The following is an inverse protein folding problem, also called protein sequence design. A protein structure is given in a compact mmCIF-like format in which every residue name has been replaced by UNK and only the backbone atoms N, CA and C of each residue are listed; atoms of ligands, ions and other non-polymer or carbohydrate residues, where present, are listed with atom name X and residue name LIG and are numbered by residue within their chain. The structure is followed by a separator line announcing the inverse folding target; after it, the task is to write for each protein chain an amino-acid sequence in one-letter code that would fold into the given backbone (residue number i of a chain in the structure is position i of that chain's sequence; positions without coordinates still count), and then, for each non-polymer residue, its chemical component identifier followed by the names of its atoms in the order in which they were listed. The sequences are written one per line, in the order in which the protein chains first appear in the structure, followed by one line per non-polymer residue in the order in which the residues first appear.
data_IF_097596528088
#
_entry.id   IF_097596528088
#
_cell.length_a   1.000
_cell.length_b   1.000
_cell.length_c   1.000
_cell.angle_alpha   90.00
_cell.angle_beta   90.00
_cell.angle_gamma   90.00
#
_symmetry.space_group_name_H-M   'P 1'
#
loop_
_entity.id
_entity.type
_entity.pdbx_description
1 polymer ?
#
# COMPACT_ATOMS: atom_id res chain seq x y z
N UNK A 1 20.22 24.20 15.27
CA UNK A 1 19.57 23.18 14.10
C UNK A 1 19.53 22.00 13.59
N UNK A 2 20.71 22.26 12.38
CA UNK A 2 21.42 21.33 11.95
C UNK A 2 22.12 20.02 12.81
N UNK A 3 22.48 20.09 13.84
CA UNK A 3 22.87 19.43 14.65
C UNK A 3 21.84 18.37 15.20
N UNK A 4 21.13 18.73 15.65
CA UNK A 4 19.65 17.83 15.88
C UNK A 4 18.80 17.36 14.94
N UNK A 5 18.90 17.56 13.86
CA UNK A 5 18.17 17.08 12.80
C UNK A 5 19.51 15.95 12.40
N UNK A 6 20.70 16.07 12.19
CA UNK A 6 21.71 14.78 12.37
C UNK A 6 21.50 13.62 13.09
N UNK A 7 21.47 14.48 14.57
CA UNK A 7 21.27 13.41 15.53
C UNK A 7 19.78 12.00 15.52
N UNK A 8 18.75 13.05 14.69
CA UNK A 8 17.67 12.59 14.78
C UNK A 8 17.58 11.45 13.65
N UNK A 9 18.47 11.85 12.87
CA UNK A 9 18.32 10.59 11.10
C UNK A 9 19.70 9.67 11.95
N UNK A 10 21.18 9.88 12.71
CA UNK A 10 21.58 8.77 13.37
C UNK A 10 20.81 8.08 14.37
N UNK A 11 19.62 8.27 14.78
CA UNK A 11 19.09 7.41 16.15
C UNK A 11 17.69 7.16 14.92
N UNK A 12 17.29 7.60 13.99
CA UNK A 12 16.18 6.19 13.38
C UNK A 12 17.14 4.95 12.64
N UNK A 13 18.31 5.42 11.97
CA UNK A 13 19.35 4.72 11.10
C UNK A 13 19.47 3.37 11.93
N UNK A 14 19.78 3.67 13.37
CA UNK A 14 20.33 2.93 14.55
C UNK A 14 19.19 1.85 14.78
N UNK A 15 17.58 2.72 14.59
CA UNK A 15 16.87 1.56 15.16
C UNK A 15 16.45 0.80 13.52
N UNK A 16 16.40 1.38 12.22
CA UNK A 16 16.28 0.34 11.40
C UNK A 16 17.04 -0.56 11.26
N UNK A 17 18.69 -0.78 11.74
CA UNK A 17 19.26 -1.39 11.87
C UNK A 17 18.95 -2.31 13.01
N UNK A 18 18.80 -2.02 14.30
CA UNK A 18 18.41 -3.00 14.73
C UNK A 18 16.96 -4.04 14.61
N UNK A 19 16.28 -3.43 14.02
CA UNK A 19 14.92 -4.09 14.09
C UNK A 19 14.82 -4.46 12.71
N UNK A 20 16.14 -4.67 12.06
CA UNK A 20 15.78 -5.22 10.02
C UNK A 20 14.33 -4.92 9.68
N UNK A 21 14.05 -3.71 9.74
CA UNK A 21 12.72 -2.54 9.33
C UNK A 21 12.26 -3.23 8.34
N UNK A 22 13.71 -2.26 7.17
CA UNK A 22 13.51 -2.36 5.87
C UNK A 22 12.61 -3.58 5.12
N UNK A 23 12.95 -4.47 5.16
CA UNK A 23 11.61 -5.92 4.76
C UNK A 23 10.23 -5.98 5.03
N UNK A 24 10.58 -5.27 6.29
CA UNK A 24 8.88 -5.29 6.75
C UNK A 24 8.08 -3.77 6.42
N UNK A 25 8.62 -2.68 6.25
CA UNK A 25 8.10 -1.56 5.60
C UNK A 25 7.52 -1.90 3.88
N UNK A 26 9.23 -2.37 3.43
CA UNK A 26 9.15 -3.28 1.66
C UNK A 26 7.53 -3.93 1.26
N UNK A 27 7.60 -5.17 2.63
CA UNK A 27 6.30 -5.85 2.24
C UNK A 27 5.00 -5.15 2.42
N UNK A 28 4.87 -4.24 3.55
CA UNK A 28 3.94 -3.44 3.73
C UNK A 28 3.36 -2.38 2.22
N UNK A 29 4.27 -1.69 1.93
CA UNK A 29 4.04 -1.26 1.05
C UNK A 29 3.43 -1.88 -0.16
N UNK A 30 4.07 -3.20 -0.39
CA UNK A 30 4.21 -3.52 -1.88
C UNK A 30 2.42 -4.44 -1.96
N UNK A 31 2.56 -4.91 -0.57
CA UNK A 31 1.06 -5.61 -0.33
C UNK A 31 0.11 -4.65 -0.21
N UNK A 32 -0.01 -3.46 0.53
CA UNK A 32 -1.11 -2.64 0.61
C UNK A 32 -1.30 -1.69 -0.43
N UNK A 33 -0.26 -1.66 -1.21
CA UNK A 33 -0.27 -0.70 -2.71
C UNK A 33 -0.41 -1.71 -4.09
N UNK A 34 -0.45 -2.79 -3.70
CA UNK A 34 -1.15 -3.68 -4.81
C UNK A 34 -2.65 -3.66 -4.45
N UNK A 35 -3.17 -3.89 -3.56
CA UNK A 35 -4.17 -4.00 -2.91
C UNK A 35 -5.32 -2.83 -3.03
N UNK A 36 -4.47 -1.15 -2.70
CA UNK A 36 -4.98 -0.10 -3.34
C UNK A 36 -5.32 -0.20 -5.10
N UNK A 37 -4.26 -0.48 -6.00
CA UNK A 37 -4.28 -0.81 -7.25
C UNK A 37 -5.63 -1.33 -7.80
N UNK A 38 -5.59 -2.54 -7.29
CA UNK A 38 -6.37 -3.85 -7.45
C UNK A 38 -7.94 -3.21 -7.34
N UNK A 39 -8.09 -2.63 -5.85
CA UNK A 39 -9.18 -1.67 -5.52
C UNK A 39 -9.96 -1.06 -6.26
N UNK A 40 -8.96 0.09 -6.48
CA UNK A 40 -9.44 1.08 -7.84
C UNK A 40 -9.86 0.50 -8.83
N UNK A 41 -9.14 -0.68 -9.47
CA UNK A 41 -9.20 -1.36 -10.52
C UNK A 41 -10.69 -2.15 -10.82
N UNK A 42 -11.20 -2.50 -9.81
CA UNK A 42 -12.64 -3.23 -9.50
C UNK A 42 -13.40 -1.87 -9.51
N UNK A 43 -13.43 -1.01 -8.37
CA UNK A 43 -14.29 0.21 -8.86
C UNK A 43 -14.40 1.06 -10.00
N UNK A 44 -13.08 1.66 -10.92
CA UNK A 44 -12.91 2.03 -12.26
C UNK A 44 -13.70 1.34 -12.88
N UNK A 45 -13.66 -0.43 -13.24
CA UNK A 45 -14.38 -1.04 -14.11
C UNK A 45 -15.42 -0.95 -13.78
N UNK A 46 -15.94 -1.47 -12.25
CA UNK A 46 -17.32 -1.54 -12.08
C UNK A 46 -18.29 -0.48 -12.31
N UNK A 47 -17.66 0.86 -12.14
CA UNK A 47 -18.41 2.22 -12.29
C UNK A 47 -18.45 2.49 -14.10
N UNK A 48 -17.70 1.90 -14.42
CA UNK A 48 -17.90 2.27 -16.33
C UNK A 48 -19.05 0.97 -16.76
N UNK A 49 -19.11 -0.37 -15.96
CA UNK A 49 -20.18 -1.21 -16.49
C UNK A 49 -21.21 -0.92 -16.36
N UNK A 50 -21.70 -0.09 -15.50
CA UNK A 50 -22.92 0.75 -15.36
C UNK A 50 -23.32 1.97 -15.78
N UNK A 51 -22.34 2.76 -16.84
CA UNK A 51 -21.93 3.88 -17.61
C UNK A 51 -21.96 5.15 -16.57
N UNK A 52 -21.51 5.02 -15.04
CA UNK A 52 -21.45 6.06 -14.71
C UNK A 52 -20.87 6.96 -14.98
N UNK A 53 -20.97 8.08 -15.68
CA UNK A 53 -20.27 9.42 -16.26
C UNK A 53 -20.32 10.26 -15.34
N UNK A 54 -20.39 10.86 -13.93
CA UNK A 54 -20.02 11.80 -13.14
C UNK A 54 -18.54 10.98 -12.54
N UNK A 55 -17.69 12.38 -12.60
CA UNK A 55 -16.11 11.89 -12.80
C UNK A 55 -16.27 12.22 -10.45
N UNK A 56 -17.21 12.89 -10.30
CA UNK A 56 -17.07 13.27 -8.65
C UNK A 56 -17.94 11.75 -7.46
N UNK A 57 -18.06 10.94 -8.20
CA UNK A 57 -18.55 9.64 -8.05
C UNK A 57 -17.67 8.56 -7.54
N UNK A 58 -17.08 8.86 -8.75
CA UNK A 58 -15.32 7.66 -9.28
C UNK A 58 -15.02 8.20 -8.56
N UNK A 59 -14.12 9.30 -8.32
CA UNK A 59 -13.52 9.60 -7.46
C UNK A 59 -13.63 9.46 -5.42
N UNK A 60 -14.89 9.71 -5.16
CA UNK A 60 -15.33 9.74 -4.01
C UNK A 60 -15.39 8.42 -3.49
N UNK A 61 -16.15 7.09 -4.16
CA UNK A 61 -15.67 5.84 -3.81
C UNK A 61 -14.60 5.33 -3.69
N UNK A 62 -13.87 5.92 -4.91
CA UNK A 62 -12.16 5.14 -4.65
C UNK A 62 -11.76 5.63 -4.00
N UNK A 63 -11.24 6.77 -3.41
CA UNK A 63 -10.68 7.50 -2.33
C UNK A 63 -11.13 6.81 -1.18
N UNK A 64 -12.82 6.98 -1.04
CA UNK A 64 -13.73 6.58 -0.05
C UNK A 64 -13.07 4.95 0.63
N UNK A 65 -13.01 4.10 -0.44
CA UNK A 65 -12.45 2.49 -0.35
C UNK A 65 -10.87 2.96 -0.18
N UNK A 66 -10.32 3.25 -0.71
CA UNK A 66 -8.62 3.47 -0.12
C UNK A 66 -8.47 4.10 0.83
N UNK A 67 -9.19 5.21 1.54
CA UNK A 67 -8.84 6.16 2.73
C UNK A 67 -9.44 4.96 3.92
N UNK A 68 -10.40 4.30 3.76
CA UNK A 68 -10.89 3.19 4.86
C UNK A 68 -9.96 2.29 4.57
N UNK A 69 -9.80 1.70 3.69
CA UNK A 69 -8.35 0.91 3.52
C UNK A 69 -6.97 1.43 4.60
N UNK A 70 -7.09 2.24 3.96
CA UNK A 70 -5.83 3.37 4.71
C UNK A 70 -5.71 3.14 6.23
N UNK A 71 -7.24 3.62 6.92
CA UNK A 71 -7.11 3.85 8.27
C UNK A 71 -6.83 2.18 8.96
N UNK A 72 -7.60 1.27 7.93
CA UNK A 72 -7.56 0.29 8.12
C UNK A 72 -6.55 -0.59 8.66
N UNK A 73 -5.61 -0.41 7.66
CA UNK A 73 -3.85 -0.69 7.39
C UNK A 73 -3.47 -0.35 9.09
N UNK A 74 -3.20 1.22 8.78
CA UNK A 74 -2.99 2.12 9.48
C UNK A 74 -3.35 1.02 10.88
N UNK A 75 -4.07 0.97 11.32
CA UNK A 75 -4.41 0.23 12.43
C UNK A 75 -4.41 -1.15 13.04
N UNK A 76 -4.78 -1.71 11.72
CA UNK A 76 -4.06 -3.23 11.92
C UNK A 76 -2.80 -3.32 11.69
N UNK A 77 -2.07 -3.24 10.66
CA UNK A 77 -0.41 -3.26 11.30
C UNK A 77 0.53 -2.64 12.70
N UNK A 78 -0.20 -1.48 13.17
CA UNK A 78 0.16 -1.08 14.37
C UNK A 78 0.10 -2.24 15.67
N UNK A 79 -1.54 -2.41 15.65
CA UNK A 79 -1.53 -3.73 16.62
C UNK A 79 -1.33 -4.71 16.53
N UNK A 80 -1.33 -4.73 14.95
CA UNK A 80 -0.50 -6.88 14.76
C UNK A 80 1.19 -6.44 15.60
N UNK A 81 1.79 -5.54 14.58
CA UNK A 81 3.33 -5.42 14.95
C UNK A 81 3.66 -5.61 15.90
N UNK A 82 3.03 -4.36 16.87
CA UNK A 82 3.14 -4.32 18.35
C UNK A 82 2.82 -5.24 19.39
N UNK A 83 1.78 -5.91 18.94
CA UNK A 83 1.41 -7.22 19.71
C UNK A 83 3.10 -8.36 19.62
N UNK A 84 3.02 -8.46 18.04
CA UNK A 84 4.18 -9.64 17.38
C UNK A 84 5.64 -9.05 18.61
N UNK A 85 6.09 -7.85 18.23
CA UNK A 85 7.10 -6.93 18.40
C UNK A 85 7.48 -6.61 20.17
N UNK A 86 6.00 -6.91 21.08
CA UNK A 86 5.98 -7.00 22.27
C UNK A 86 6.34 -8.43 22.87
N UNK A 87 5.41 -9.74 22.30
CA UNK A 87 6.01 -10.76 22.10
C UNK A 87 7.27 -11.74 22.67
N UNK A 88 7.99 -11.02 21.44
CA UNK A 88 9.60 -11.07 21.28
C UNK A 88 10.33 -10.70 22.12
N UNK A 89 9.92 -8.99 22.53
CA UNK A 89 10.87 -8.30 23.24
C UNK A 89 10.59 -9.23 24.94
N UNK A 90 9.56 -10.07 25.22
CA UNK A 90 9.20 -10.37 26.42
C UNK A 90 9.91 -11.63 26.34
N UNK A 91 9.90 -12.70 25.27
CA UNK A 91 11.03 -13.48 25.01
C UNK A 91 12.41 -13.74 25.36
N UNK A 92 12.76 -12.35 24.91
CA UNK A 92 14.22 -11.71 24.74
C UNK A 92 14.17 -11.40 26.58
N UNK A 93 13.58 -10.69 27.16
CA UNK A 93 13.75 -10.28 28.81
C UNK A 93 13.81 -11.81 29.15
N UNK A 94 13.22 -12.74 28.96
CA UNK A 94 13.13 -14.16 29.80
C UNK A 94 13.78 -14.80 29.66
N UNK A 95 14.61 -15.00 28.45
CA UNK A 95 15.91 -15.57 28.28
C UNK A 95 17.31 -14.94 28.70
N UNK A 96 17.05 -13.56 28.87
CA UNK A 96 18.24 -12.74 29.46
C UNK A 96 18.13 -12.72 31.26
N UNK A 97 16.96 -13.37 31.30
CA UNK A 97 16.61 -13.11 33.27
C UNK A 97 16.86 -11.65 33.75
N UNK A 98 16.44 -10.58 32.79
CA UNK A 98 16.65 -8.99 33.23
C UNK A 98 15.51 -8.35 32.15
N UNK A 99 14.63 -7.54 32.51
CA UNK A 99 14.14 -6.72 32.07
C UNK A 99 14.70 -5.56 31.14
N UNK A 100 14.02 -5.06 30.38
CA UNK A 100 14.87 -4.20 29.40
C UNK A 100 14.21 -3.26 29.09
N UNK A 101 12.98 -3.06 30.23
CA UNK A 101 12.28 -1.80 30.41
C UNK A 101 13.70 -0.39 30.01
N UNK A 102 13.03 0.39 29.14
CA UNK A 102 13.76 1.75 29.07
C UNK A 102 14.87 1.36 28.18
N UNK A 103 15.13 0.62 27.76
CA UNK A 103 16.42 -0.20 27.06
C UNK A 103 16.01 0.62 25.51
N UNK A 104 17.11 1.04 24.64
CA UNK A 104 17.48 1.45 22.93
C UNK A 104 16.29 -0.01 22.30
N UNK A 105 16.63 -1.06 22.73
CA UNK A 105 15.50 -2.24 22.26
C UNK A 105 13.68 -1.74 22.37
N UNK A 106 13.42 -1.32 23.47
CA UNK A 106 11.88 -1.23 23.59
C UNK A 106 11.56 0.13 22.47
N UNK A 107 12.09 0.97 22.26
CA UNK A 107 12.25 2.24 21.69
C UNK A 107 12.11 1.59 19.88
N UNK A 108 13.07 0.87 20.00
CA UNK A 108 13.22 0.90 18.88
C UNK A 108 11.73 0.08 17.99
N UNK A 109 11.03 -1.12 19.31
CA UNK A 109 10.25 -1.97 18.70
C UNK A 109 8.97 -0.94 18.29
N UNK A 110 8.78 0.13 19.56
CA UNK A 110 7.55 1.10 19.79
C UNK A 110 7.71 1.76 18.00
N UNK A 111 8.79 2.15 17.69
CA UNK A 111 8.83 3.30 16.80
C UNK A 111 8.82 2.48 15.43
N UNK A 112 9.30 0.87 15.23
CA UNK A 112 9.17 -0.26 13.79
C UNK A 112 7.66 -0.52 13.70
N UNK A 113 6.44 -0.60 14.90
CA UNK A 113 5.24 -0.78 14.86
C UNK A 113 4.38 0.17 14.43
N UNK A 114 5.01 1.79 14.77
CA UNK A 114 4.22 3.08 14.02
C UNK A 114 4.61 3.26 12.66
N UNK A 115 6.41 2.81 12.36
CA UNK A 115 6.34 2.74 11.03
C UNK A 115 5.66 1.79 10.11
N UNK A 116 5.68 0.64 10.16
CA UNK A 116 4.99 -0.38 9.57
C UNK A 116 3.77 0.27 9.27
N UNK A 117 2.82 1.16 10.05
CA UNK A 117 1.64 0.68 9.87
C UNK A 117 1.43 2.65 9.30
N UNK A 118 2.07 3.54 9.12
CA UNK A 118 2.46 4.68 8.31
C UNK A 118 2.71 3.74 7.51
N UNK A 119 3.44 3.25 6.64
CA UNK A 119 3.89 2.63 5.44
C UNK A 119 2.85 1.55 4.86
N UNK A 120 1.72 1.29 5.46
CA UNK A 120 0.78 0.17 5.52
C UNK A 120 -0.28 0.91 4.78
N UNK A 121 -0.61 2.16 5.70
CA UNK A 121 -1.59 3.13 5.32
C UNK A 121 -2.11 4.01 4.39
N UNK A 122 -0.90 4.51 4.22
CA UNK A 122 -0.43 5.27 2.98
C UNK A 122 -0.43 4.31 1.80
N UNK A 123 0.18 3.51 1.56
CA UNK A 123 0.36 2.53 0.12
C UNK A 123 -1.12 2.50 -0.86
N UNK A 124 -2.00 2.30 0.20
CA UNK A 124 -3.11 2.02 -0.79
C UNK A 124 -3.40 3.82 -1.35
N UNK A 125 -3.51 4.87 -0.45
CA UNK A 125 -3.93 5.67 -0.95
C UNK A 125 -3.27 6.43 -2.19
N UNK A 126 -1.80 5.77 -1.89
CA UNK A 126 -0.66 6.66 -3.04
C UNK A 126 -1.35 6.08 -4.38
N UNK A 127 -1.50 4.61 -4.48
CA UNK A 127 -2.01 4.31 -5.50
C UNK A 127 -3.00 4.02 -5.93
N UNK A 128 -4.22 4.67 -5.09
CA UNK A 128 -5.38 5.17 -5.12
C UNK A 128 -5.12 6.54 -6.07
N UNK A 129 -4.61 7.10 -5.52
CA UNK A 129 -4.22 8.57 -6.55
C UNK A 129 -3.71 8.39 -7.59
N UNK A 130 -2.86 7.62 -7.76
CA UNK A 130 -1.98 7.32 -9.16
C UNK A 130 -2.99 7.04 -10.09
N UNK A 131 -3.79 5.68 -9.74
CA UNK A 131 -5.30 5.22 -10.60
C UNK A 131 -6.09 6.21 -10.95
N UNK A 132 -6.26 7.24 -9.98
CA UNK A 132 -7.64 8.07 -10.08
C UNK A 132 -6.76 9.32 -10.69
N UNK A 133 -5.56 9.23 -10.96
CA UNK A 133 -5.14 10.68 -11.88
C UNK A 133 -5.71 11.54 -13.13
N UNK A 134 -6.16 9.73 -13.81
CA UNK A 134 -7.29 10.46 -15.10
C UNK A 134 -8.38 11.44 -15.06
N UNK A 135 -8.70 10.80 -13.73
CA UNK A 135 -10.50 11.38 -12.92
C UNK A 135 -10.05 13.22 -12.80
N UNK A 136 -9.41 12.99 -11.96
CA UNK A 136 -8.99 14.94 -11.62
C UNK A 136 -8.52 15.35 -12.52
N UNK A 137 -7.91 15.21 -14.28
CA UNK A 137 -7.81 15.76 -15.33
C UNK A 137 -9.12 15.73 -15.71
N UNK A 138 -10.32 15.01 -15.61
CA UNK A 138 -11.97 15.25 -15.63
C UNK A 138 -12.42 16.23 -15.22
N UNK A 139 -12.28 16.01 -14.21
CA UNK A 139 -12.90 17.24 -12.84
C UNK A 139 -11.93 18.75 -13.47
N UNK A 140 -10.93 18.98 -14.06
CA UNK A 140 -10.39 19.96 -14.37
C UNK A 140 -10.88 20.51 -15.75
N UNK A 141 -12.05 19.79 -16.38
CA UNK A 141 -12.30 19.70 -18.00
C UNK A 141 -10.93 19.68 -18.82
N UNK A 142 -9.74 19.08 -18.50
CA UNK A 142 -9.00 18.72 -19.56
C UNK A 142 -9.16 17.33 -19.79
N UNK A 143 -10.26 16.25 -19.93
CA UNK A 143 -10.43 15.17 -20.59
C UNK A 143 -11.66 14.51 -20.16
N UNK A 144 -12.29 13.81 -21.54
CA UNK A 144 -13.27 13.24 -21.92
C UNK A 144 -13.48 11.90 -20.56
N UNK A 145 -14.78 11.66 -19.97
CA UNK A 145 -15.06 10.69 -19.04
C UNK A 145 -14.65 9.45 -19.85
N UNK A 146 -15.01 9.19 -21.14
CA UNK A 146 -14.72 7.67 -21.67
C UNK A 146 -13.37 7.57 -21.58
N UNK A 147 -12.49 8.78 -22.15
CA UNK A 147 -11.02 8.50 -22.15
C UNK A 147 -10.60 8.29 -20.57
N UNK A 148 -10.77 8.81 -19.88
CA UNK A 148 -10.44 8.57 -18.48
C UNK A 148 -10.69 6.99 -18.11
N UNK A 149 -11.84 6.69 -18.04
CA UNK A 149 -11.57 5.27 -18.04
C UNK A 149 -10.32 4.31 -18.56
N UNK A 150 -10.36 4.59 -19.90
CA UNK A 150 -9.19 3.33 -20.42
C UNK A 150 -7.85 4.03 -20.28
N UNK A 151 -7.71 5.37 -19.90
CA UNK A 151 -6.15 6.21 -19.39
C UNK A 151 -5.96 5.29 -17.81
N UNK A 152 -6.87 5.08 -17.17
CA UNK A 152 -7.58 4.84 -15.36
C UNK A 152 -6.68 3.44 -15.60
N UNK A 153 -7.59 2.36 -16.19
CA UNK A 153 -7.64 1.16 -16.33
C UNK A 153 -5.49 1.00 -16.81
N UNK A 154 -4.97 1.24 -17.96
CA UNK A 154 -3.94 1.36 -18.16
C UNK A 154 -3.00 1.72 -17.20
N UNK A 155 -2.83 2.61 -16.85
CA UNK A 155 -2.01 3.64 -15.49
C UNK A 155 -2.44 2.47 -14.62
N UNK A 156 -3.11 2.13 -13.80
CA UNK A 156 -3.43 1.12 -12.89
C UNK A 156 -2.80 -0.39 -13.55
N UNK A 157 -3.09 -1.14 -14.42
CA UNK A 157 -2.65 -2.10 -15.22
C UNK A 157 -1.11 -1.84 -15.10
N UNK A 158 -0.53 -0.81 -15.32
CA UNK A 158 0.95 -0.46 -15.52
C UNK A 158 1.65 -0.13 -13.97
N UNK A 159 1.01 0.31 -13.07
CA UNK A 159 0.95 0.54 -11.40
C UNK A 159 0.83 -1.21 -10.81
N UNK A 160 0.05 -1.98 -11.36
CA UNK A 160 0.35 -3.10 -10.39
C UNK A 160 1.54 -4.13 -11.23
N UNK A 161 2.11 -4.05 -13.10
CA UNK A 161 2.87 -4.48 -13.39
C UNK A 161 4.61 -4.19 -12.85
N UNK A 162 4.23 -2.78 -12.52
CA UNK A 162 5.11 -2.00 -11.60
C UNK A 162 5.87 -2.21 -10.13
N UNK A 163 5.27 -2.71 -9.02
CA UNK A 163 4.76 -3.67 -8.03
C UNK A 163 4.97 -4.97 -8.41
N UNK A 164 5.10 -5.98 -9.48
CA UNK A 164 5.44 -7.47 -10.00
C UNK A 164 6.68 -7.26 -10.48
N UNK A 165 7.06 -6.24 -11.06
CA UNK A 165 8.60 -6.40 -11.48
C UNK A 165 9.42 -6.04 -10.00
N UNK A 166 8.97 -5.07 -9.21
CA UNK A 166 9.58 -4.09 -7.73
C UNK A 166 9.87 -6.03 -6.88
N UNK A 167 8.55 -6.93 -6.90
CA UNK A 167 8.64 -7.83 -6.03
C UNK A 167 9.96 -8.93 -6.62
N UNK A 168 9.89 -9.09 -7.79
CA UNK A 168 10.71 -9.97 -8.56
C UNK A 168 12.25 -9.52 -8.52
N UNK A 169 12.46 -8.45 -8.51
CA UNK A 169 13.74 -7.53 -7.92
C UNK A 169 14.24 -7.92 -6.46
N UNK A 170 12.85 -8.22 -5.89
CA UNK A 170 13.51 -7.94 -4.10
C UNK A 170 13.55 -9.79 -3.88
N UNK A 171 12.65 -10.64 -4.62
CA UNK A 171 13.12 -12.08 -4.81
C UNK A 171 14.62 -12.16 -5.36
N UNK A 172 14.97 -11.55 -5.98
CA UNK A 172 15.95 -12.07 -6.87
C UNK A 172 15.88 -13.31 -7.44
N UNK A 173 14.61 -12.90 -8.32
CA UNK A 173 14.08 -13.97 -9.62
C UNK A 173 13.78 -12.83 -10.77
N UNK A 174 13.06 -13.52 -11.71
CA UNK A 174 12.66 -12.84 -13.55
C UNK A 174 11.55 -11.88 -12.79
N UNK A 175 12.16 -10.80 -12.88
CA UNK A 175 10.83 -9.41 -12.65
C UNK A 175 10.13 -9.27 -13.23
N UNK A 176 10.40 -9.59 -15.10
CA UNK A 176 9.08 -9.66 -15.77
C UNK A 176 8.20 -10.75 -15.73
N UNK A 177 8.90 -11.82 -15.29
CA UNK A 177 7.67 -13.04 -14.58
C UNK A 177 6.44 -12.25 -13.96
N UNK A 178 7.23 -11.49 -12.62
CA UNK A 178 6.55 -11.06 -11.49
C UNK A 178 5.50 -10.06 -11.93
N UNK A 179 5.87 -9.37 -12.97
CA UNK A 179 5.03 -8.61 -13.34
C UNK A 179 3.95 -8.89 -14.24
N UNK A 180 4.35 -9.87 -15.17
CA UNK A 180 3.15 -10.58 -15.87
C UNK A 180 2.25 -11.53 -14.90
N UNK A 181 2.51 -12.09 -14.07
CA UNK A 181 1.69 -12.50 -12.52
C UNK A 181 0.74 -11.47 -12.50
N UNK A 182 1.46 -10.13 -12.06
CA UNK A 182 -0.08 -9.11 -11.21
C UNK A 182 -0.28 -8.73 -12.47
N UNK A 183 0.20 -8.64 -13.86
CA UNK A 183 -0.60 -8.03 -14.41
C UNK A 183 -2.34 -9.08 -15.13
N UNK A 184 -2.03 -10.52 -15.00
CA UNK A 184 -2.83 -11.58 -14.69
C UNK A 184 -3.78 -11.63 -13.82
N UNK A 185 -3.25 -10.91 -12.53
CA UNK A 185 -4.15 -10.64 -11.60
C UNK A 185 -5.28 -9.19 -12.26
N UNK A 186 -4.85 -8.20 -12.28
CA UNK A 186 -5.52 -7.25 -12.81
C UNK A 186 -6.75 -7.40 -14.02
N UNK A 187 -6.38 -8.56 -14.81
CA UNK A 187 -6.94 -8.55 -16.06
C UNK A 187 -7.94 -9.88 -15.34
N UNK A 188 -7.92 -10.33 -14.43
CA UNK A 188 -8.50 -11.37 -13.94
C UNK A 188 -9.53 -10.66 -13.41
N UNK A 189 -9.30 -9.81 -12.12
CA UNK A 189 -10.36 -8.93 -11.66
C UNK A 189 -11.16 -7.92 -12.98
N UNK A 190 -10.63 -7.28 -13.95
CA UNK A 190 -11.62 -6.60 -14.90
C UNK A 190 -12.76 -7.91 -15.26
N UNK A 191 -11.87 -9.50 -15.72
CA UNK A 191 -12.87 -10.24 -15.99
C UNK A 191 -14.33 -10.34 -14.96
N UNK A 192 -13.39 -10.15 -13.68
CA UNK A 192 -14.50 -10.97 -12.67
C UNK A 192 -15.53 -9.58 -12.34
N UNK A 193 -14.97 -8.55 -12.51
CA UNK A 193 -16.10 -7.45 -12.71
C UNK A 193 -17.18 -7.08 -13.74
N UNK A 194 -16.38 -6.95 -14.90
CA UNK A 194 -17.47 -7.32 -15.74
C UNK A 194 -18.48 -8.72 -15.70
N UNK A 195 -18.01 -9.91 -15.56
CA UNK A 195 -19.38 -11.13 -15.18
C UNK A 195 -20.12 -10.45 -14.22
N UNK A 196 -19.71 -9.80 -13.09
CA UNK A 196 -20.79 -9.21 -11.83
C UNK A 196 -21.43 -8.30 -12.48
N UNK A 197 -21.20 -7.58 -13.27
CA UNK A 197 -22.06 -6.39 -14.37
C UNK A 197 -22.84 -7.58 -15.09
N UNK A 198 -22.35 -8.58 -15.93
CA UNK A 198 -23.65 -9.14 -16.28
C UNK A 198 -24.67 -9.76 -16.29
N UNK A 199 -24.83 -9.95 -14.00
CA UNK A 199 -26.03 -10.29 -13.66
C UNK A 199 -26.94 -9.42 -14.03
N UNK A 200 -26.69 -8.12 -13.99
CA UNK A 200 -27.98 -7.28 -13.84
C UNK A 200 -28.19 -6.55 -14.99
#
# INVERSE_FOLDING_TARGET
MISRLKALIKRIQLYIQITEMGPIARRYFVKDGFDGSMTMLGIIVGTWVVNVTQPEIIVTAGLGACLAMGISGLSGAYLTEKAERKRELKNLEKAMMTKLDDSVITDATAFVSFYAAIVDGVSPILTALVSLSPFFLVLHGLLAVENAYITSIIVTLVTLFMFGIYLGKIAKENALLYGIQTLVAGVATIVIVLLLGAIY
#
